data_IF_908371986094
#
_entry.id   IF_908371986094
#
_cell.length_a   1.000
_cell.length_b   1.000
_cell.length_c   1.000
_cell.angle_alpha   90.00
_cell.angle_beta   90.00
_cell.angle_gamma   90.00
#
_symmetry.space_group_name_H-M   'P 1'
#
loop_
_entity.id
_entity.type
_entity.pdbx_description
1 polymer ?
#
# COMPACT_ATOMS: atom_id res chain seq x y z
N UNK A 1 8.01 13.99 -18.50
CA UNK A 1 6.92 12.83 -18.15
C UNK A 1 5.57 13.91 -17.70
N UNK A 2 4.50 13.68 -18.21
CA UNK A 2 3.41 14.06 -17.72
C UNK A 2 3.27 14.40 -16.17
N UNK A 3 2.67 14.87 -15.02
CA UNK A 3 2.02 14.50 -13.91
C UNK A 3 1.61 13.11 -13.25
N UNK A 4 0.34 13.00 -14.54
CA UNK A 4 -0.16 11.70 -14.65
C UNK A 4 0.80 10.50 -15.10
N UNK A 5 1.78 10.60 -15.51
CA UNK A 5 2.60 9.39 -16.31
C UNK A 5 3.19 8.94 -14.86
N UNK A 6 3.54 10.27 -14.08
CA UNK A 6 4.50 9.86 -13.12
C UNK A 6 3.63 9.10 -11.82
N UNK A 7 2.57 9.45 -11.77
CA UNK A 7 1.30 8.99 -10.88
C UNK A 7 0.96 7.55 -11.40
N UNK A 8 0.98 7.27 -12.31
CA UNK A 8 0.68 5.68 -12.83
C UNK A 8 1.69 4.80 -12.41
N UNK A 9 2.79 5.57 -13.31
CA UNK A 9 4.04 4.55 -13.22
C UNK A 9 4.62 4.25 -11.56
N UNK A 10 4.29 5.26 -10.82
CA UNK A 10 4.54 5.27 -9.06
C UNK A 10 3.57 4.37 -8.53
N UNK A 11 2.04 4.14 -9.00
CA UNK A 11 0.93 3.74 -8.43
C UNK A 11 1.34 1.77 -9.39
N UNK A 12 1.65 1.86 -9.93
CA UNK A 12 2.06 0.63 -10.98
C UNK A 12 3.08 -0.22 -9.55
N UNK A 13 4.07 0.20 -9.37
CA UNK A 13 5.34 -0.15 -8.68
C UNK A 13 4.73 -0.16 -7.36
N UNK A 14 3.83 0.24 -6.84
CA UNK A 14 3.48 -0.26 -5.43
C UNK A 14 2.48 -1.17 -5.42
N UNK A 15 1.86 -1.75 -6.39
CA UNK A 15 1.04 -2.46 -6.85
C UNK A 15 1.31 -3.88 -5.69
N UNK A 16 2.11 -4.00 -6.72
CA UNK A 16 2.84 -5.72 -6.49
C UNK A 16 2.87 -5.73 -4.80
N UNK A 17 4.00 -4.76 -3.94
CA UNK A 17 4.37 -4.89 -2.61
C UNK A 17 3.07 -4.36 -1.55
N UNK A 18 2.14 -3.86 -2.03
CA UNK A 18 0.80 -3.64 -1.50
C UNK A 18 -0.06 -5.06 -0.97
N UNK A 19 -0.83 -5.83 -2.50
CA UNK A 19 -1.12 -7.01 -2.43
C UNK A 19 -0.23 -7.73 -1.97
N UNK A 20 1.14 -8.03 -1.61
CA UNK A 20 1.61 -8.69 -1.05
C UNK A 20 1.76 -8.57 0.31
N UNK A 21 1.18 -7.38 1.16
CA UNK A 21 1.57 -7.63 2.87
C UNK A 21 -0.38 -7.87 2.99
N UNK A 22 -1.11 -7.05 2.23
CA UNK A 22 -2.75 -7.67 2.21
C UNK A 22 -2.99 -8.95 2.18
N UNK A 23 -2.48 -9.75 1.24
CA UNK A 23 -2.55 -10.87 1.18
C UNK A 23 -2.37 -11.93 2.34
N UNK A 24 -0.51 -11.74 2.54
CA UNK A 24 -0.22 -12.02 3.50
C UNK A 24 -0.81 -11.72 4.92
N UNK A 25 -1.37 -10.61 5.15
CA UNK A 25 -2.26 -10.24 6.49
C UNK A 25 -3.51 -11.35 6.53
N UNK A 26 -4.24 -11.13 5.28
CA UNK A 26 -5.55 -11.84 5.33
C UNK A 26 -4.96 -13.56 5.41
N UNK A 27 -4.12 -14.28 4.99
CA UNK A 27 -3.53 -15.56 4.53
C UNK A 27 -3.19 -15.72 6.89
N UNK A 28 -2.74 -14.64 7.26
CA UNK A 28 -2.38 -14.65 8.62
C UNK A 28 -3.36 -14.95 9.41
N UNK A 29 -4.17 -14.19 9.02
CA UNK A 29 -5.58 -13.40 10.01
C UNK A 29 -6.73 -15.63 9.65
N UNK A 30 -6.75 -16.23 8.66
CA UNK A 30 -7.22 -17.25 8.54
C UNK A 30 -7.49 -18.35 9.55
N UNK A 31 -6.82 -18.24 10.20
CA UNK A 31 -6.72 -19.25 11.45
C UNK A 31 -7.63 -18.51 12.79
N UNK A 32 -7.55 -17.33 12.84
CA UNK A 32 -8.12 -16.73 13.99
C UNK A 32 -10.23 -16.06 13.31
N UNK A 33 -10.22 -16.02 12.06
CA UNK A 33 -11.27 -16.30 11.65
C UNK A 33 -12.13 -17.48 11.82
N UNK A 34 -11.37 -18.39 11.91
CA UNK A 34 -12.00 -20.41 11.90
C UNK A 34 -11.63 -20.73 13.77
N UNK A 35 -11.48 -19.86 14.22
CA UNK A 35 -11.09 -19.98 15.76
C UNK A 35 -12.27 -20.61 16.16
N UNK A 36 -12.59 -22.00 17.01
CA UNK A 36 -13.00 -22.82 17.91
C UNK A 36 -12.76 -22.77 19.16
N UNK A 37 -13.61 -22.79 20.10
CA UNK A 37 -13.17 -22.77 21.77
C UNK A 37 -13.59 -21.84 22.45
N UNK A 38 -12.43 -21.83 23.86
CA UNK A 38 -12.80 -20.70 24.59
C UNK A 38 -12.01 -19.26 24.18
N UNK A 39 -12.65 -17.99 24.00
CA UNK A 39 -12.49 -16.75 23.63
C UNK A 39 -12.59 -16.46 21.99
N UNK A 40 -13.59 -17.77 21.44
CA UNK A 40 -13.68 -18.02 20.09
C UNK A 40 -14.49 -16.56 19.62
N UNK A 41 -15.22 -16.44 20.23
CA UNK A 41 -16.20 -15.10 20.06
C UNK A 41 -15.78 -13.91 19.73
N UNK A 42 -14.13 -13.68 20.63
CA UNK A 42 -13.24 -12.42 20.66
C UNK A 42 -12.16 -12.91 19.20
N UNK A 43 -11.79 -13.82 19.30
CA UNK A 43 -11.05 -14.39 17.62
C UNK A 43 -11.22 -14.23 16.75
N UNK A 44 -12.68 -14.59 16.55
CA UNK A 44 -13.48 -14.56 15.30
C UNK A 44 -14.13 -12.93 15.13
N UNK A 45 -14.27 -11.98 15.99
CA UNK A 45 -14.60 -10.84 15.92
C UNK A 45 -13.17 -9.86 15.34
N UNK A 46 -12.09 -10.34 16.00
CA UNK A 46 -10.81 -9.02 15.78
C UNK A 46 -10.40 -9.84 14.60
N UNK A 47 -10.56 -11.16 14.15
CA UNK A 47 -10.50 -11.82 12.78
C UNK A 47 -11.31 -11.53 12.03
N UNK A 48 -12.30 -11.28 12.13
CA UNK A 48 -12.85 -10.74 10.97
C UNK A 48 -12.93 -9.22 10.32
N UNK A 49 -12.58 -8.64 11.78
CA UNK A 49 -13.02 -6.75 11.75
C UNK A 49 -11.69 -6.34 11.19
N UNK A 50 -10.80 -7.14 10.73
CA UNK A 50 -9.50 -6.65 10.58
C UNK A 50 -9.16 -6.97 9.15
N UNK A 51 -9.62 -8.51 8.48
CA UNK A 51 -9.96 -9.04 7.64
C UNK A 51 -10.72 -8.06 6.59
N UNK A 52 -11.59 -7.69 7.51
CA UNK A 52 -12.65 -6.83 6.55
C UNK A 52 -12.16 -5.28 6.37
N UNK A 53 -11.22 -4.88 7.15
CA UNK A 53 -10.57 -3.03 7.16
C UNK A 53 -9.28 -3.37 6.31
N UNK A 54 -8.74 -4.41 6.15
CA UNK A 54 -7.58 -4.92 4.97
C UNK A 54 -8.23 -4.90 3.60
N UNK A 55 -8.95 -5.42 3.64
CA UNK A 55 -9.75 -5.91 2.24
C UNK A 55 -10.46 -4.67 1.68
N UNK A 56 -11.49 -3.74 2.41
CA UNK A 56 -11.94 -3.04 1.90
C UNK A 56 -10.69 -1.57 1.56
N UNK A 57 -9.68 -1.57 2.63
CA UNK A 57 -8.60 -0.68 2.54
C UNK A 57 -7.47 -0.69 1.59
N UNK A 58 -7.37 -1.81 1.07
CA UNK A 58 -6.39 -1.90 -0.23
C UNK A 58 -7.50 -1.59 -1.17
N UNK A 59 -8.30 -1.97 -1.43
CA UNK A 59 -9.16 -1.73 -2.93
C UNK A 59 -9.44 0.04 -2.54
N UNK A 60 -9.35 0.65 -1.73
CA UNK A 60 -10.05 2.12 -1.47
C UNK A 60 -8.58 2.31 -1.94
N UNK A 61 -7.63 2.49 -0.63
CA UNK A 61 -6.26 2.86 -1.15
C UNK A 61 -6.04 2.77 -2.30
N UNK A 62 -5.81 1.46 -3.32
CA UNK A 62 -5.27 1.45 -4.46
C UNK A 62 -5.95 2.88 -5.07
N UNK A 63 -6.82 2.83 -5.41
CA UNK A 63 -8.05 4.10 -6.16
C UNK A 63 -7.76 5.39 -5.69
N UNK A 64 -8.01 5.55 -4.35
CA UNK A 64 -8.03 6.97 -3.64
C UNK A 64 -6.34 7.55 -3.35
N UNK A 65 -5.64 6.95 -3.35
CA UNK A 65 -4.20 7.29 -2.97
C UNK A 65 -3.85 7.77 -4.29
N UNK A 66 -3.46 7.39 -5.59
CA UNK A 66 -3.47 8.45 -6.84
C UNK A 66 -4.04 9.17 -7.20
N UNK A 67 -5.53 9.10 -6.94
CA UNK A 67 -6.50 10.31 -6.93
C UNK A 67 -6.42 11.46 -6.31
N UNK A 68 -6.07 11.00 -5.05
CA UNK A 68 -5.97 12.47 -3.80
C UNK A 68 -4.78 12.84 -4.39
N UNK A 69 -3.78 12.05 -4.74
CA UNK A 69 -2.38 12.82 -5.28
C UNK A 69 -2.53 13.75 -6.13
N UNK A 70 -2.93 13.31 -7.13
CA UNK A 70 -3.13 14.37 -8.59
C UNK A 70 -3.85 15.08 -8.04
N UNK A 71 -5.42 15.60 -7.19
CA UNK A 71 -6.02 16.69 -6.83
C UNK A 71 -5.15 17.41 -5.66
N UNK A 72 -4.60 16.86 -4.78
CA UNK A 72 -3.49 17.75 -4.12
C UNK A 72 -2.72 18.54 -5.12
N UNK A 73 -2.10 17.81 -6.14
CA UNK A 73 -0.63 18.28 -7.00
C UNK A 73 -1.60 19.63 -7.82
N UNK A 74 -2.67 19.03 -8.42
CA UNK A 74 -3.32 20.46 -8.89
C UNK A 74 -3.94 21.44 -8.55
N UNK A 75 -4.50 21.32 -6.71
CA UNK A 75 -4.86 22.08 -5.96
C UNK A 75 -3.78 23.00 -5.12
N UNK A 76 -2.37 22.19 -4.60
CA UNK A 76 -1.79 22.65 -4.29
C UNK A 76 -0.65 23.30 -4.43
N UNK A 77 -0.58 24.72 -4.61
CA UNK A 77 0.95 25.59 -4.99
C UNK A 77 2.28 24.48 -5.07
N UNK A 78 2.99 24.75 -6.21
CA UNK A 78 3.82 24.00 -6.35
C UNK A 78 4.84 23.98 -5.38
N UNK A 79 5.36 22.81 -4.38
CA UNK A 79 6.56 22.44 -3.64
C UNK A 79 6.72 21.32 -4.58
N UNK A 80 8.13 21.41 -4.96
CA UNK A 80 8.51 20.01 -5.50
C UNK A 80 8.82 18.70 -4.67
N UNK A 81 7.99 17.86 -4.65
CA UNK A 81 8.72 16.12 -4.12
C UNK A 81 9.62 15.81 -4.38
N UNK A 82 10.72 15.87 -3.57
CA UNK A 82 12.43 15.64 -3.68
C UNK A 82 11.86 14.09 -4.31
N UNK A 83 12.34 13.83 -5.76
CA UNK A 83 12.84 12.31 -6.15
C UNK A 83 13.98 11.85 -5.09
N UNK A 84 13.12 10.92 -4.79
CA UNK A 84 14.25 9.98 -4.62
C UNK A 84 15.39 9.83 -5.59
N UNK A 85 16.63 9.96 -5.14
CA UNK A 85 17.72 9.30 -6.44
C UNK A 85 17.96 8.06 -6.40
N UNK A 86 17.59 8.08 -7.55
CA UNK A 86 18.52 6.47 -7.86
C UNK A 86 19.83 6.21 -7.27
N UNK A 87 20.30 5.29 -6.54
CA UNK A 87 21.32 4.84 -6.24
C UNK A 87 21.80 4.06 -7.54
N UNK A 88 22.55 4.64 -7.83
CA UNK A 88 23.31 3.73 -8.69
C UNK A 88 24.47 4.56 -9.71
N UNK A 89 25.58 3.74 -9.31
CA UNK A 89 26.84 3.71 -9.94
C UNK A 89 27.98 5.15 -9.18
N UNK A 90 28.51 4.92 -7.78
CA UNK A 90 29.46 5.32 -7.66
C UNK A 90 30.71 5.03 -6.52
N UNK A 91 30.36 3.49 -6.97
CA UNK A 91 31.19 2.41 -6.29
C UNK A 91 32.35 1.26 -7.30
N UNK A 92 32.43 1.52 -8.21
CA UNK A 92 33.56 0.85 -9.18
C UNK A 92 34.47 1.95 -9.74
N UNK A 93 35.28 2.54 -8.85
CA UNK A 93 36.59 3.11 -9.57
C UNK A 93 37.30 3.03 -7.77
N UNK A 94 38.41 2.13 -7.54
CA UNK A 94 39.48 2.55 -6.39
C UNK A 94 40.60 2.95 -7.33
N UNK A 95 41.10 3.99 -6.94
CA UNK A 95 42.69 4.44 -7.71
C UNK A 95 43.66 3.37 -6.90
#
# INVERSE_FOLDING_TARGET
ATPLDAVVEGAGARLRPILMTSFAFLAGLMPLVFAHGAGALGNRSIGTAAAGGMFVGTFFGLLLIPGLYLLVIRGGKKEPEKQAEPVTKKELEPA
#
